data_IF_335241000011
#
_entry.id   IF_335241000011
#
_cell.length_a   1.000
_cell.length_b   1.000
_cell.length_c   1.000
_cell.angle_alpha   90.00
_cell.angle_beta   90.00
_cell.angle_gamma   90.00
#
_symmetry.space_group_name_H-M   'P 1'
#
loop_
_entity.id
_entity.type
_entity.pdbx_description
1 polymer ?
#
# COMPACT_ATOMS: atom_id res chain seq x y z
N UNK A 1 -35.55 20.82 -1.81
CA UNK A 1 -33.87 19.84 -1.46
C UNK A 1 -34.03 19.27 -2.18
N UNK A 2 -33.33 19.19 -3.28
CA UNK A 2 -32.83 18.18 -4.50
C UNK A 2 -31.87 17.01 -3.65
N UNK A 3 -32.68 15.55 -3.39
CA UNK A 3 -31.98 14.55 -3.29
C UNK A 3 -30.84 14.41 -4.01
N UNK A 4 -29.43 14.04 -3.21
CA UNK A 4 -28.32 13.75 -4.02
C UNK A 4 -28.67 12.99 -5.07
N UNK A 5 -27.86 12.68 -5.85
CA UNK A 5 -27.65 11.27 -7.10
C UNK A 5 -26.93 10.06 -6.32
N UNK A 6 -26.49 10.51 -4.97
CA UNK A 6 -26.00 9.17 -4.22
C UNK A 6 -26.80 9.03 -2.92
N UNK A 7 -27.88 9.19 -2.51
CA UNK A 7 -28.67 9.33 -1.54
C UNK A 7 -29.40 7.45 -1.60
N UNK A 8 -28.91 7.18 -2.60
CA UNK A 8 -29.65 5.56 -2.90
C UNK A 8 -28.37 4.82 -2.75
N UNK A 9 -27.11 4.89 -2.66
CA UNK A 9 -25.68 4.23 -2.75
C UNK A 9 -25.50 3.45 -1.54
N UNK A 10 -25.79 2.47 -1.04
CA UNK A 10 -25.31 1.53 -0.51
C UNK A 10 -23.98 1.10 0.04
N UNK A 11 -23.31 0.85 0.97
CA UNK A 11 -22.25 0.64 1.51
C UNK A 11 -22.25 -0.72 0.90
N UNK A 12 -20.47 -0.88 0.37
CA UNK A 12 -20.19 -2.44 -0.12
C UNK A 12 -19.57 -2.60 1.27
N UNK A 13 -19.84 -4.31 1.10
CA UNK A 13 -20.21 -5.39 2.02
C UNK A 13 -18.03 -4.71 2.61
N UNK A 14 -17.72 -4.84 4.06
CA UNK A 14 -16.30 -4.54 4.27
C UNK A 14 -15.58 -6.13 3.65
N UNK A 15 -14.24 -5.39 2.99
CA UNK A 15 -13.38 -6.40 3.28
C UNK A 15 -12.89 -6.90 4.62
N UNK A 16 -12.93 -8.05 4.56
CA UNK A 16 -12.48 -9.07 6.18
C UNK A 16 -11.09 -8.76 6.37
N UNK A 17 -9.96 -8.38 5.29
CA UNK A 17 -9.21 -7.97 5.76
C UNK A 17 -9.07 -6.64 6.44
N UNK A 18 -9.27 -5.53 5.86
CA UNK A 18 -9.54 -4.73 6.57
C UNK A 18 -10.16 -4.08 8.17
N UNK A 19 -10.54 -4.65 8.30
CA UNK A 19 -11.67 -4.97 10.12
C UNK A 19 -10.63 -5.30 10.50
N UNK A 20 -9.23 -6.53 10.35
CA UNK A 20 -8.70 -6.86 11.15
C UNK A 20 -7.76 -5.87 11.36
N UNK A 21 -6.85 -5.50 10.37
CA UNK A 21 -6.03 -4.40 10.40
C UNK A 21 -6.42 -2.69 11.55
N UNK A 22 -7.48 -2.66 11.34
CA UNK A 22 -8.62 -1.94 12.14
C UNK A 22 -8.62 -2.10 13.36
N UNK A 23 -8.66 -3.09 13.96
CA UNK A 23 -8.91 -3.92 15.27
C UNK A 23 -7.03 -3.53 15.88
N UNK A 24 -6.53 -4.58 14.73
CA UNK A 24 -5.19 -4.32 14.93
C UNK A 24 -4.67 -2.98 15.72
N UNK A 25 -4.72 -2.16 14.86
CA UNK A 25 -4.82 -0.94 15.26
C UNK A 25 -5.38 -0.33 16.03
N UNK A 26 -6.09 -0.54 16.21
CA UNK A 26 -7.51 0.04 17.70
C UNK A 26 -7.16 -0.74 19.46
N UNK A 27 -6.19 -1.80 19.41
CA UNK A 27 -5.54 -2.37 20.18
C UNK A 27 -4.31 -1.88 21.20
N UNK A 28 -4.17 -1.14 21.78
CA UNK A 28 -3.67 -0.08 22.77
C UNK A 28 -2.24 -1.34 23.55
N UNK A 29 -2.32 -2.78 23.78
CA UNK A 29 -1.61 -3.57 23.85
C UNK A 29 -0.17 -3.27 23.38
N UNK A 30 1.03 -3.60 23.98
CA UNK A 30 2.32 -3.26 23.27
C UNK A 30 3.08 -4.86 23.02
N UNK A 31 2.54 -5.71 22.97
CA UNK A 31 2.83 -6.86 22.70
C UNK A 31 1.77 -7.97 21.93
N UNK A 32 1.03 -6.92 21.12
CA UNK A 32 0.12 -7.60 19.69
C UNK A 32 0.94 -7.70 18.90
N UNK A 33 0.41 -8.94 18.11
CA UNK A 33 1.00 -9.69 17.18
C UNK A 33 -0.08 -9.40 15.80
N UNK A 34 0.34 -9.09 14.39
CA UNK A 34 -0.29 -9.22 13.60
C UNK A 34 0.19 -10.05 12.41
N UNK A 35 -0.07 -11.18 12.41
CA UNK A 35 -0.49 -12.15 11.39
C UNK A 35 -1.48 -12.67 10.05
N UNK A 36 -2.08 -11.66 10.10
CA UNK A 36 -2.96 -12.01 9.16
C UNK A 36 -2.75 -10.90 7.63
N UNK A 37 -1.88 -10.25 7.65
CA UNK A 37 -0.88 -9.30 6.79
C UNK A 37 -0.02 -10.43 6.05
N UNK A 38 -0.30 -10.00 4.94
CA UNK A 38 1.02 -11.43 4.10
C UNK A 38 1.79 -9.98 3.54
N UNK A 39 3.10 -9.58 4.30
CA UNK A 39 3.96 -8.52 4.12
C UNK A 39 4.82 -9.29 4.76
N UNK A 40 6.46 -8.95 4.33
CA UNK A 40 7.57 -9.36 4.66
C UNK A 40 7.82 -8.00 5.91
N UNK A 41 8.09 -8.90 7.03
CA UNK A 41 8.59 -7.98 8.22
C UNK A 41 10.13 -8.35 8.54
N UNK A 42 10.56 -7.34 9.39
CA UNK A 42 12.12 -7.73 9.62
C UNK A 42 11.77 -8.00 11.20
N UNK A 43 13.08 -8.22 11.86
CA UNK A 43 13.14 -8.73 13.05
C UNK A 43 12.59 -7.51 14.25
N UNK A 44 12.78 -6.60 13.51
CA UNK A 44 11.78 -5.43 14.40
C UNK A 44 10.21 -5.20 14.24
N UNK A 45 9.58 -6.55 13.22
CA UNK A 45 8.40 -6.03 12.93
C UNK A 45 8.11 -4.54 11.61
N UNK A 46 8.75 -4.48 11.45
CA UNK A 46 9.19 -3.09 10.12
C UNK A 46 9.28 -3.72 8.82
N UNK A 47 8.16 -3.06 7.80
CA UNK A 47 8.36 -3.56 6.71
C UNK A 47 9.70 -3.04 6.22
N UNK A 48 10.69 -3.48 5.66
CA UNK A 48 11.99 -3.09 5.00
C UNK A 48 11.69 -3.15 4.01
N UNK A 49 12.82 -2.04 3.64
CA UNK A 49 13.36 -1.05 2.66
C UNK A 49 14.44 -1.84 2.13
N UNK A 50 14.74 -2.90 0.95
CA UNK A 50 15.92 -3.56 0.78
C UNK A 50 16.68 -2.96 0.24
N UNK A 51 18.24 -3.21 0.29
CA UNK A 51 19.22 -2.20 0.13
C UNK A 51 19.21 -2.13 -1.45
N UNK A 52 19.32 -3.21 -2.04
CA UNK A 52 19.21 -2.88 -3.62
C UNK A 52 17.99 -2.01 -4.82
N UNK A 53 16.71 -1.68 -3.49
CA UNK A 53 15.96 -0.98 -4.18
C UNK A 53 16.19 0.61 -3.88
N UNK A 54 16.57 0.72 -2.68
CA UNK A 54 17.32 1.87 -1.89
C UNK A 54 17.94 2.55 -2.99
N UNK A 55 19.13 1.51 -3.78
CA UNK A 55 20.19 2.32 -4.20
C UNK A 55 19.77 2.37 -5.73
N UNK A 56 18.46 1.99 -6.42
CA UNK A 56 17.76 2.32 -7.53
C UNK A 56 17.59 3.32 -7.46
N UNK A 57 16.05 3.30 -6.76
CA UNK A 57 15.32 4.87 -6.16
C UNK A 57 16.35 6.24 -6.10
N UNK A 58 17.62 5.92 -5.25
CA UNK A 58 18.58 6.63 -5.12
C UNK A 58 19.33 7.63 -6.64
N UNK A 59 19.32 6.97 -7.26
CA UNK A 59 20.03 6.87 -8.66
C UNK A 59 19.19 7.41 -10.22
N UNK A 60 17.57 6.50 -9.34
CA UNK A 60 16.90 7.61 -10.52
C UNK A 60 15.84 8.57 -10.24
N UNK A 61 16.22 8.84 -8.91
CA UNK A 61 15.71 10.15 -8.19
C UNK A 61 17.14 11.24 -8.74
N UNK A 62 17.81 10.50 -8.88
CA UNK A 62 19.51 11.88 -9.26
C UNK A 62 19.57 12.04 -10.72
N UNK A 63 18.85 10.95 -11.58
CA UNK A 63 18.77 10.86 -13.01
C UNK A 63 17.75 11.78 -13.33
N UNK A 64 16.80 12.68 -12.72
CA UNK A 64 15.83 13.44 -12.91
C UNK A 64 15.06 13.43 -14.23
N UNK A 65 14.86 12.29 -14.97
CA UNK A 65 14.39 12.23 -15.55
C UNK A 65 12.32 12.24 -16.21
N UNK A 66 12.53 13.18 -17.25
CA UNK A 66 10.62 13.55 -17.76
C UNK A 66 10.01 11.70 -17.26
N UNK A 67 8.75 12.53 -17.18
CA UNK A 67 7.91 11.39 -16.70
C UNK A 67 6.50 11.52 -17.47
N UNK A 68 6.64 11.18 -18.52
CA UNK A 68 5.48 11.15 -19.74
C UNK A 68 4.63 10.14 -19.51
N UNK A 69 3.61 10.02 -20.72
CA UNK A 69 3.18 8.57 -21.06
C UNK A 69 4.08 7.27 -21.28
N UNK A 70 3.53 6.38 -20.16
CA UNK A 70 4.21 4.77 -20.75
C UNK A 70 3.03 4.22 -22.18
N UNK A 71 4.04 3.45 -22.53
CA UNK A 71 2.81 2.87 -23.26
C UNK A 71 2.45 1.49 -22.64
N UNK A 72 1.19 1.11 -23.19
CA UNK A 72 0.12 0.54 -22.60
C UNK A 72 0.37 -0.52 -21.81
N UNK A 73 1.51 -1.39 -22.03
CA UNK A 73 2.04 -2.33 -21.73
C UNK A 73 2.84 -2.63 -20.42
N UNK A 74 3.32 -1.28 -20.73
CA UNK A 74 4.53 -0.87 -19.54
C UNK A 74 5.64 -0.69 -20.45
N UNK A 75 6.67 -0.32 -19.15
CA UNK A 75 7.98 0.03 -19.52
C UNK A 75 9.04 -1.82 -20.87
N UNK A 76 9.45 -1.94 -21.61
CA UNK A 76 9.46 -3.18 -22.59
C UNK A 76 10.70 -3.93 -21.44
N UNK A 77 11.53 -3.54 -21.11
CA UNK A 77 12.77 -4.33 -20.02
C UNK A 77 12.64 -4.41 -18.46
N UNK A 78 11.21 -4.14 -18.29
CA UNK A 78 10.64 -4.36 -17.06
C UNK A 78 10.52 -5.74 -16.56
N UNK A 79 10.00 -6.52 -17.42
CA UNK A 79 9.44 -8.08 -17.53
C UNK A 79 10.84 -8.98 -18.38
#
# INVERSE_FOLDING_TARGET
MSSSIFAAVEMAPRDPILGLNETFNADTRSTKVNLGVGVYFDDNGKIPLLGAIKVAEEARVKAALPRGYQPIEGAPAYN
#
